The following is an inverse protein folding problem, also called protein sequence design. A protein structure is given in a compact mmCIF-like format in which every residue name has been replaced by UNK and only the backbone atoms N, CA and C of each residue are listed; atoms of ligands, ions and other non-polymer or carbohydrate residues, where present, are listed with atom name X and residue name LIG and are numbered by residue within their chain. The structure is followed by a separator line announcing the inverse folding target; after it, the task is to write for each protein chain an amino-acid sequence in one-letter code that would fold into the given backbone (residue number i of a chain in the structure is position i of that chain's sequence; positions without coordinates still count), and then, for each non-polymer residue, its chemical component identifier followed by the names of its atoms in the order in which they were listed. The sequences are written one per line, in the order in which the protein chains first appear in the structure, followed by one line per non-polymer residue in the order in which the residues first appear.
data_IF_068359890863
#
_entry.id   IF_068359890863
#
_cell.length_a   1.000
_cell.length_b   1.000
_cell.length_c   1.000
_cell.angle_alpha   90.00
_cell.angle_beta   90.00
_cell.angle_gamma   90.00
#
_symmetry.space_group_name_H-M   'P 1'
#
loop_
_entity.id
_entity.type
_entity.pdbx_description
1 polymer ?
#
# COMPACT_ATOMS: atom_id res chain seq x y z
N UNK A 1 5.08 4.25 -15.54
CA UNK A 1 5.42 5.99 -14.69
C UNK A 1 6.46 6.70 -15.82
N UNK A 2 6.15 8.03 -16.10
CA UNK A 2 6.88 8.75 -16.89
C UNK A 2 9.03 8.77 -15.86
N UNK A 3 9.99 8.54 -16.36
CA UNK A 3 11.03 8.87 -15.83
C UNK A 3 11.71 9.99 -15.78
N UNK A 4 10.76 10.81 -16.18
CA UNK A 4 11.30 12.63 -16.13
C UNK A 4 10.76 12.96 -14.59
N UNK A 5 11.02 11.94 -13.34
CA UNK A 5 11.18 12.49 -11.96
C UNK A 5 12.43 13.22 -11.89
N UNK A 6 12.06 14.35 -10.96
CA UNK A 6 13.67 15.04 -10.13
C UNK A 6 13.34 14.16 -8.99
N UNK A 7 14.58 13.27 -8.48
CA UNK A 7 14.42 12.54 -7.42
C UNK A 7 14.58 13.34 -5.97
N UNK A 8 13.46 13.19 -5.10
CA UNK A 8 13.27 13.96 -4.00
C UNK A 8 14.16 13.88 -2.90
N UNK A 9 14.83 15.05 -2.38
CA UNK A 9 16.01 14.56 -1.74
C UNK A 9 16.23 13.59 -0.81
N UNK A 10 16.44 12.95 0.09
CA UNK A 10 16.57 12.18 1.34
C UNK A 10 15.72 12.68 1.94
N UNK A 11 14.97 13.74 2.47
CA UNK A 11 14.38 14.13 3.66
C UNK A 11 13.18 14.23 3.15
N UNK A 12 12.85 14.71 1.75
CA UNK A 12 12.00 14.56 1.34
C UNK A 12 10.69 13.38 1.16
N UNK A 13 11.51 12.56 1.03
CA UNK A 13 11.35 10.70 0.46
C UNK A 13 10.77 10.05 1.97
N UNK A 14 11.75 11.13 3.16
CA UNK A 14 11.58 10.35 4.23
C UNK A 14 9.97 10.88 4.95
N UNK A 15 9.73 12.62 4.52
CA UNK A 15 8.33 13.14 5.31
C UNK A 15 7.50 12.38 4.37
N UNK A 16 7.44 12.02 2.69
CA UNK A 16 6.27 11.18 2.17
C UNK A 16 6.19 9.97 2.62
N UNK A 17 7.52 9.31 3.06
CA UNK A 17 7.01 8.20 3.93
C UNK A 17 6.27 8.13 5.08
N UNK A 18 6.61 9.13 6.41
CA UNK A 18 5.93 9.46 6.74
C UNK A 18 4.50 10.15 7.09
N UNK A 19 4.15 11.00 5.91
CA UNK A 19 2.77 11.47 5.60
C UNK A 19 1.82 10.40 5.30
N UNK A 20 2.40 9.32 4.15
CA UNK A 20 1.28 8.20 3.97
C UNK A 20 1.70 7.36 4.69
N UNK A 21 1.92 6.66 5.75
CA UNK A 21 1.59 5.94 6.63
C UNK A 21 1.00 6.51 7.41
N UNK A 22 1.06 7.71 8.00
CA UNK A 22 0.05 8.49 8.86
C UNK A 22 -1.29 8.42 8.25
N UNK A 23 -1.51 8.63 6.73
CA UNK A 23 -2.75 8.75 6.34
C UNK A 23 -3.55 7.29 5.96
N UNK A 24 -2.55 6.29 6.23
CA UNK A 24 -3.54 5.41 6.17
C UNK A 24 -3.67 4.90 7.74
N UNK A 25 -3.39 4.90 9.09
CA UNK A 25 -3.05 5.19 10.04
C UNK A 25 -4.52 5.21 10.50
N UNK A 26 -4.92 7.08 10.17
CA UNK A 26 -6.01 7.28 10.22
C UNK A 26 -6.98 6.97 9.70
N UNK A 27 -7.33 5.91 8.69
CA UNK A 27 -8.33 5.25 7.59
C UNK A 27 -8.10 3.87 8.01
N UNK A 28 -8.43 3.22 9.11
CA UNK A 28 -8.14 1.88 10.04
C UNK A 28 -9.15 0.78 9.07
N UNK A 29 -10.52 1.34 8.27
CA UNK A 29 -11.86 0.66 7.27
C UNK A 29 -11.09 0.65 5.88
N UNK A 30 -10.13 1.52 5.80
CA UNK A 30 -9.85 1.76 4.56
C UNK A 30 -9.69 0.13 3.13
N UNK A 31 -10.47 0.21 2.36
CA UNK A 31 -10.46 -1.22 1.52
C UNK A 31 -9.05 -1.61 0.81
N UNK A 32 -8.47 -2.69 1.13
CA UNK A 32 -7.55 -2.99 0.68
C UNK A 32 -6.79 -2.84 -0.32
N UNK A 33 -7.55 -2.74 -1.59
CA UNK A 33 -7.31 -2.79 -2.98
C UNK A 33 -6.58 -1.35 -3.00
N UNK A 34 -7.33 -0.15 -2.28
CA UNK A 34 -7.11 1.23 -2.27
C UNK A 34 -5.59 1.34 -1.19
N UNK A 35 -5.67 0.59 -0.14
CA UNK A 35 -3.94 0.68 1.22
C UNK A 35 -3.22 0.28 0.13
N UNK A 36 -3.23 -1.18 -0.62
CA UNK A 36 -1.78 -1.10 -1.57
C UNK A 36 -1.94 -1.02 -2.77
N UNK A 37 -2.68 0.11 -3.29
CA UNK A 37 -2.72 1.40 -4.37
C UNK A 37 -1.29 2.34 -4.22
N UNK A 38 -1.42 2.90 -2.23
CA UNK A 38 -1.63 4.21 -2.29
C UNK A 38 0.17 3.48 -1.47
N UNK A 39 0.27 2.77 -0.85
CA UNK A 39 1.38 2.01 -0.60
C UNK A 39 2.18 2.22 -1.78
N UNK A 40 1.91 1.40 -3.18
CA UNK A 40 2.90 1.71 -4.14
C UNK A 40 3.28 2.71 -4.61
N UNK A 41 2.33 3.24 -4.90
CA UNK A 41 1.95 4.79 -6.05
C UNK A 41 2.37 6.09 -4.99
N UNK A 42 2.53 6.13 -3.68
CA UNK A 42 3.15 6.87 -2.41
C UNK A 42 4.75 6.85 -2.52
N UNK A 43 4.93 5.48 -2.95
CA UNK A 43 6.92 5.61 -3.33
C UNK A 43 7.28 5.81 -4.47
N UNK A 44 6.11 6.22 -5.43
CA UNK A 44 6.42 6.21 -7.30
C UNK A 44 6.72 5.04 -7.58
N UNK A 45 6.22 3.72 -6.95
CA UNK A 45 6.82 1.92 -7.98
C UNK A 45 6.21 1.61 -8.87
N UNK A 46 6.35 1.82 -9.70
CA UNK A 46 5.58 0.91 -10.69
C UNK A 46 5.28 -0.88 -10.30
N UNK A 47 4.13 -1.36 -10.58
CA UNK A 47 3.92 -2.73 -10.26
C UNK A 47 4.84 -3.63 -10.63
N UNK A 48 5.74 -3.70 -11.66
CA UNK A 48 6.94 -4.68 -11.64
C UNK A 48 7.96 -4.32 -10.01
N UNK A 49 8.20 -3.35 -9.87
CA UNK A 49 9.19 -2.53 -8.89
C UNK A 49 8.43 -3.12 -7.64
N UNK A 50 7.24 -3.01 -7.50
CA UNK A 50 6.69 -3.23 -6.10
C UNK A 50 6.28 -4.97 -5.98
N UNK A 51 6.36 -5.52 -7.14
CA UNK A 51 6.18 -7.04 -7.19
C UNK A 51 7.68 -7.58 -6.84
N UNK A 52 9.00 -7.04 -7.26
CA UNK A 52 10.48 -7.42 -6.71
C UNK A 52 10.41 -6.70 -5.26
N UNK A 53 9.73 -5.59 -4.86
CA UNK A 53 10.20 -5.71 -3.30
C UNK A 53 9.36 -6.53 -2.58
N UNK A 54 8.23 -6.70 -2.94
CA UNK A 54 7.12 -7.69 -2.08
C UNK A 54 7.48 -9.55 -2.32
N UNK A 55 8.17 -9.77 -3.61
CA UNK A 55 8.23 -11.65 -4.40
C UNK A 55 6.61 -11.83 -4.13
N UNK A 56 5.72 -10.66 -4.64
CA UNK A 56 4.20 -10.95 -4.61
C UNK A 56 3.99 -10.36 -6.46
N UNK A 57 3.48 -11.92 -6.60
CA UNK A 57 2.96 -11.49 -8.57
C UNK A 57 2.34 -10.49 -9.13
N UNK A 58 2.70 -9.80 -10.23
CA UNK A 58 2.55 -8.58 -10.88
C UNK A 58 1.21 -8.36 -11.11
N UNK A 59 0.37 -9.87 -11.44
CA UNK A 59 -1.07 -10.06 -11.76
C UNK A 59 -1.94 -10.06 -10.30
N UNK A 60 -1.30 -10.77 -9.47
CA UNK A 60 -1.80 -10.64 -8.12
C UNK A 60 -1.91 -9.01 -8.09
N UNK A 61 -1.11 -8.39 -7.59
CA UNK A 61 -0.87 -7.02 -7.22
C UNK A 61 -2.28 -6.02 -8.11
N UNK A 62 -1.95 -6.29 -9.38
CA UNK A 62 -2.89 -5.80 -10.15
C UNK A 62 -4.52 -5.80 -9.96
N UNK A 63 -4.88 -7.49 -9.81
CA UNK A 63 -6.20 -8.21 -9.04
C UNK A 63 -6.20 -7.62 -8.03
N UNK A 64 -5.45 -7.42 -6.84
CA UNK A 64 -5.48 -6.37 -5.54
C UNK A 64 -6.61 -4.96 -5.71
N UNK A 65 -5.63 -4.39 -6.37
CA UNK A 65 -5.62 -3.20 -6.96
C UNK A 65 -7.03 -3.16 -7.44
N UNK A 66 -7.09 -4.36 -8.28
CA UNK A 66 -8.53 -3.92 -9.22
C UNK A 66 -10.25 -3.69 -8.06
N UNK A 67 -9.62 -4.23 -6.63
CA UNK A 67 -10.42 -5.23 -6.07
C UNK A 67 -11.12 -6.49 -6.66
N UNK A 68 -10.54 -7.12 -7.71
CA UNK A 68 -11.14 -8.14 -8.49
C UNK A 68 -10.36 -9.67 -7.60
N UNK A 69 -9.44 -9.18 -7.10
CA UNK A 69 -8.71 -10.60 -6.50
C UNK A 69 -9.13 -11.35 -5.01
N UNK A 70 -9.09 -12.50 -4.41
CA UNK A 70 -9.40 -12.91 -3.33
C UNK A 70 -7.53 -13.38 -2.70
N UNK A 71 -7.09 -12.58 -2.37
CA UNK A 71 -5.54 -12.87 -1.71
C UNK A 71 -5.70 -13.93 -0.54
N UNK A 72 -5.26 -14.43 -0.35
CA UNK A 72 -4.47 -15.16 0.84
C UNK A 72 -4.02 -14.11 2.12
N UNK A 73 -4.00 -14.12 3.18
CA UNK A 73 -3.57 -13.07 4.27
C UNK A 73 -1.85 -13.33 4.14
N UNK A 74 -1.55 -14.30 3.66
CA UNK A 74 -0.40 -14.27 3.84
C UNK A 74 0.56 -13.72 2.67
N UNK A 75 -0.60 -13.35 1.44
CA UNK A 75 -0.61 -12.83 0.36
C UNK A 75 -0.04 -11.44 0.67
N UNK A 76 -1.22 -10.84 1.21
CA UNK A 76 -1.31 -9.44 1.83
C UNK A 76 -0.44 -9.09 2.53
N UNK A 77 0.09 -9.97 4.34
CA UNK A 77 1.24 -9.35 4.73
C UNK A 77 2.33 -9.12 4.06
N UNK A 78 2.67 -10.18 2.81
CA UNK A 78 4.11 -9.71 2.03
C UNK A 78 3.81 -8.25 1.48
N UNK A 79 2.67 -7.66 0.75
CA UNK A 79 2.61 -6.49 0.37
C UNK A 79 2.64 -5.33 1.91
N UNK A 80 2.40 -5.39 3.01
CA UNK A 80 2.53 -4.32 3.68
C UNK A 80 3.64 -4.90 4.38
N UNK A 81 4.31 -5.99 4.64
CA UNK A 81 5.61 -6.05 5.47
C UNK A 81 6.90 -5.28 5.15
N UNK A 82 7.00 -4.33 4.18
CA UNK A 82 7.98 -3.49 3.69
C UNK A 82 7.75 -2.10 4.25
N UNK A 83 6.42 -2.18 4.97
CA UNK A 83 6.22 -0.71 5.40
C UNK A 83 6.04 -0.73 6.84
N UNK A 84 6.30 -2.14 7.70
CA UNK A 84 6.17 -2.01 9.25
C UNK A 84 4.76 -2.20 9.27
N UNK A 85 4.11 -2.64 8.36
CA UNK A 85 2.31 -2.57 8.43
C UNK A 85 2.26 -4.38 8.52
N UNK A 86 0.59 -5.10 8.68
CA UNK A 86 0.28 -6.18 9.05
C UNK A 86 -1.37 -5.71 8.91
N UNK A 87 -1.99 -6.90 8.12
CA UNK A 87 -3.39 -7.06 8.41
C UNK A 87 -3.88 -7.44 9.84
N UNK A 88 -4.63 -6.43 10.52
CA UNK A 88 -5.59 -6.16 11.44
C UNK A 88 -7.06 -6.77 11.61
N UNK A 89 -7.80 -6.82 12.41
CA UNK A 89 -8.95 -6.42 13.04
C UNK A 89 -9.63 -4.88 13.57
N UNK A 90 -10.35 -4.56 12.89
CA UNK A 90 -10.47 -2.97 13.36
C UNK A 90 -12.48 -3.29 13.87
N UNK A 91 -12.41 -2.33 14.36
CA UNK A 91 -13.89 -2.13 14.70
C UNK A 91 -14.61 -1.59 13.80
N UNK A 92 -15.99 -2.01 13.76
CA UNK A 92 -16.82 -1.60 12.92
C UNK A 92 -17.10 -0.05 13.41
N UNK A 93 -16.92 1.12 12.71
CA UNK A 93 -17.08 2.32 13.49
C UNK A 93 -18.91 2.00 13.69
N UNK A 94 -19.52 2.25 14.84
CA UNK A 94 -20.75 2.46 15.08
C UNK A 94 -21.41 3.78 14.66
N UNK A 95 -21.69 4.13 13.28
CA UNK A 95 -22.28 5.35 13.04
C UNK A 95 -23.39 5.33 13.99
N UNK A 96 -23.21 6.39 15.33
CA UNK A 96 -24.01 6.64 16.41
C UNK A 96 -25.03 7.03 16.00
N UNK A 97 -26.19 6.43 16.44
CA UNK A 97 -27.48 7.04 15.57
C UNK A 97 -27.94 8.13 17.22
#
# INVERSE_FOLDING_TARGET
MDRRYTPLSPTEQLQQRIALLERIRQQPDMPLAQVVRQLRTGLYLTVEEYARLTGVATRTIQGIEAGAANPSMNTVNKLLQPFGLRLGVVSVAVDGG
#
